data_IF_575216857593
#
_entry.id   IF_575216857593
#
_cell.length_a   1.000
_cell.length_b   1.000
_cell.length_c   1.000
_cell.angle_alpha   90.00
_cell.angle_beta   90.00
_cell.angle_gamma   90.00
#
_symmetry.space_group_name_H-M   'P 1'
#
loop_
_entity.id
_entity.type
_entity.pdbx_description
1 polymer ?
#
# COMPACT_ATOMS: atom_id res chain seq x y z
N UNK A 1 -48.43 -44.51 22.41
CA UNK A 1 -49.17 -44.32 23.99
C UNK A 1 -48.51 -42.68 24.32
N UNK A 2 -48.80 -41.67 24.14
CA UNK A 2 -49.48 -41.18 25.08
C UNK A 2 -49.03 -40.28 25.66
N UNK A 3 -47.91 -38.62 24.92
CA UNK A 3 -48.71 -37.46 25.88
C UNK A 3 -48.10 -37.09 26.92
N UNK A 4 -47.41 -36.32 26.88
CA UNK A 4 -47.15 -35.25 28.14
C UNK A 4 -47.25 -33.92 27.34
N UNK A 5 -48.19 -33.39 28.35
CA UNK A 5 -48.71 -32.39 28.05
C UNK A 5 -48.16 -31.21 29.22
N UNK A 6 -47.75 -29.93 28.56
CA UNK A 6 -46.93 -28.81 29.76
C UNK A 6 -47.39 -27.62 28.99
N UNK A 7 -48.15 -26.65 29.21
CA UNK A 7 -48.72 -25.53 28.29
C UNK A 7 -47.67 -24.20 28.97
N UNK A 8 -46.94 -23.30 29.15
CA UNK A 8 -47.53 -22.11 29.75
C UNK A 8 -47.00 -21.25 28.45
N UNK A 9 -47.94 -20.23 28.57
CA UNK A 9 -48.16 -19.25 28.09
C UNK A 9 -47.66 -18.07 28.82
N UNK A 10 -47.25 -16.73 28.11
CA UNK A 10 -47.05 -15.18 28.10
C UNK A 10 -46.19 -14.69 26.88
N UNK A 11 -46.37 -13.99 26.48
CA UNK A 11 -46.66 -12.49 25.96
C UNK A 11 -46.23 -11.38 26.46
N UNK A 12 -45.61 -10.55 25.90
CA UNK A 12 -45.53 -8.91 25.88
C UNK A 12 -44.11 -8.69 24.88
N UNK A 13 -44.01 -8.46 23.82
CA UNK A 13 -44.35 -6.83 23.44
C UNK A 13 -43.11 -5.90 23.84
N UNK A 14 -42.91 -5.30 22.80
CA UNK A 14 -42.08 -4.11 23.20
C UNK A 14 -41.15 -3.75 21.47
N UNK A 15 -41.34 -3.08 20.60
CA UNK A 15 -40.58 -2.63 19.57
C UNK A 15 -40.42 -0.83 19.89
N UNK A 16 -38.83 -0.82 19.88
CA UNK A 16 -39.13 0.70 19.13
C UNK A 16 -37.86 0.92 18.55
N UNK A 17 -38.02 1.46 17.07
CA UNK A 17 -37.48 1.82 16.47
C UNK A 17 -36.97 3.41 16.61
N UNK A 18 -35.38 3.41 16.80
CA UNK A 18 -34.83 4.99 16.54
C UNK A 18 -34.72 5.21 15.42
N UNK A 19 -34.77 6.08 14.32
CA UNK A 19 -34.04 6.54 13.25
C UNK A 19 -33.62 8.07 14.07
N UNK A 20 -32.06 8.13 13.90
CA UNK A 20 -31.98 9.32 14.31
C UNK A 20 -31.52 9.87 12.18
N UNK A 21 -31.82 10.93 11.85
CA UNK A 21 -31.43 11.56 10.27
C UNK A 21 -30.63 12.83 10.97
N UNK A 22 -29.35 12.74 10.12
CA UNK A 22 -28.24 13.77 10.20
C UNK A 22 -28.47 14.30 8.87
N UNK A 23 -28.22 15.76 8.93
CA UNK A 23 -28.20 16.32 7.73
C UNK A 23 -27.21 16.67 7.24
N UNK A 24 -26.69 17.35 5.54
CA UNK A 24 -25.99 17.47 5.15
C UNK A 24 -25.32 19.22 4.86
N UNK A 25 -24.46 19.58 4.80
CA UNK A 25 -24.21 21.21 4.63
C UNK A 25 -22.99 21.07 3.44
N UNK A 26 -23.13 21.21 2.44
CA UNK A 26 -22.07 21.71 1.26
C UNK A 26 -22.07 22.91 0.96
N UNK A 27 -20.90 23.52 1.52
CA UNK A 27 -20.21 24.68 1.08
C UNK A 27 -20.31 24.86 -0.32
N UNK A 28 -20.60 25.79 -0.83
CA UNK A 28 -20.19 26.28 -2.37
C UNK A 28 -19.32 27.84 -2.15
N UNK A 29 -18.44 27.91 -2.94
CA UNK A 29 -18.07 29.34 -3.20
C UNK A 29 -16.48 29.20 -3.74
N UNK A 30 -16.06 29.85 -5.36
CA UNK A 30 -17.08 30.50 -6.25
C UNK A 30 -16.54 30.27 -7.66
N UNK A 31 -17.67 30.74 -8.32
CA UNK A 31 -17.22 31.40 -9.83
C UNK A 31 -16.64 31.89 -10.17
N UNK A 32 -15.85 32.06 -11.78
CA UNK A 32 -15.30 33.29 -12.47
C UNK A 32 -15.00 33.33 -13.68
N UNK A 33 -15.67 33.12 -14.54
CA UNK A 33 -15.67 33.35 -16.29
C UNK A 33 -15.00 34.70 -16.68
N UNK A 34 -13.86 34.71 -17.67
CA UNK A 34 -13.78 35.54 -18.76
C UNK A 34 -12.29 35.52 -19.63
N UNK A 35 -12.77 34.78 -20.23
CA UNK A 35 -12.40 35.57 -21.77
C UNK A 35 -10.81 36.45 -21.92
N UNK A 36 -9.88 35.92 -22.62
CA UNK A 36 -9.42 36.36 -23.94
C UNK A 36 -8.30 37.72 -24.19
N UNK A 37 -6.91 36.97 -24.38
CA UNK A 37 -6.42 37.60 -25.85
C UNK A 37 -4.75 37.14 -25.87
N UNK A 38 -4.66 35.98 -26.85
CA UNK A 38 -3.68 36.25 -27.21
C UNK A 38 -2.62 37.23 -28.49
N UNK A 39 -1.53 37.66 -28.54
CA UNK A 39 -1.03 38.24 -29.66
C UNK A 39 0.18 39.18 -28.56
N UNK A 40 1.37 39.47 -28.88
CA UNK A 40 2.30 38.97 -29.66
C UNK A 40 3.93 39.15 -29.61
N UNK A 41 4.53 38.46 -29.25
CA UNK A 41 6.11 38.88 -30.10
C UNK A 41 6.97 39.73 -29.12
N UNK A 42 7.87 39.26 -28.66
CA UNK A 42 9.04 40.20 -28.79
C UNK A 42 10.37 39.06 -28.20
N UNK A 43 11.23 39.10 -29.12
CA UNK A 43 12.18 37.87 -29.12
C UNK A 43 13.36 38.72 -28.53
N UNK A 44 14.14 37.70 -27.69
CA UNK A 44 15.52 38.07 -27.42
C UNK A 44 16.59 36.92 -27.43
N UNK A 45 17.30 36.38 -28.23
CA UNK A 45 17.91 35.34 -28.36
C UNK A 45 19.10 35.01 -27.45
N UNK A 46 19.22 34.08 -26.37
CA UNK A 46 21.05 33.94 -26.05
C UNK A 46 21.51 32.62 -26.18
N UNK A 47 22.13 32.26 -26.67
CA UNK A 47 22.60 30.86 -26.85
C UNK A 47 22.93 29.66 -25.94
N UNK A 48 23.05 28.22 -26.66
CA UNK A 48 23.66 27.27 -25.35
C UNK A 48 24.75 27.63 -24.69
N UNK A 49 24.90 28.07 -23.64
CA UNK A 49 26.24 28.02 -22.68
C UNK A 49 26.74 26.58 -22.05
N UNK A 50 27.02 25.16 -22.31
CA UNK A 50 27.61 24.10 -21.77
C UNK A 50 28.13 24.83 -20.56
N UNK A 51 28.25 24.72 -19.48
CA UNK A 51 29.07 24.55 -17.96
C UNK A 51 28.17 24.23 -17.21
N UNK A 52 28.53 22.93 -17.07
CA UNK A 52 28.80 22.05 -15.99
C UNK A 52 28.39 22.34 -14.50
N UNK A 53 26.67 22.03 -13.81
CA UNK A 53 26.68 22.50 -12.36
C UNK A 53 27.60 21.50 -11.51
N UNK A 54 28.36 22.05 -10.97
CA UNK A 54 28.60 21.90 -9.49
C UNK A 54 27.57 21.20 -8.42
N UNK A 55 28.50 20.29 -7.80
CA UNK A 55 27.45 19.50 -6.67
C UNK A 55 27.59 20.51 -5.87
N UNK A 56 25.99 21.02 -5.41
CA UNK A 56 25.70 21.07 -4.58
C UNK A 56 24.84 20.42 -3.45
N UNK A 57 25.47 19.61 -2.47
CA UNK A 57 24.74 18.91 -1.44
C UNK A 57 23.72 19.82 -1.01
N UNK A 58 22.13 19.34 -1.14
CA UNK A 58 21.45 20.19 -1.09
C UNK A 58 20.04 19.35 -1.14
N UNK A 59 19.74 18.52 0.30
CA UNK A 59 18.39 17.95 0.39
C UNK A 59 17.44 17.57 -0.66
N UNK A 60 17.12 17.25 -1.60
CA UNK A 60 16.14 17.11 -2.89
C UNK A 60 15.82 15.92 -2.24
N UNK A 61 14.72 15.22 -1.81
CA UNK A 61 14.12 13.95 -1.67
C UNK A 61 14.16 13.26 -2.80
N UNK A 62 14.76 12.21 -3.27
CA UNK A 62 14.64 11.51 -4.26
C UNK A 62 13.19 10.89 -4.20
N UNK A 63 12.52 11.09 -5.32
CA UNK A 63 10.99 10.75 -5.31
C UNK A 63 11.31 8.98 -5.82
N UNK A 64 12.71 8.30 -6.00
CA UNK A 64 12.40 7.12 -6.09
C UNK A 64 13.20 5.77 -4.82
N UNK A 65 12.34 5.16 -4.85
CA UNK A 65 13.12 4.12 -3.76
C UNK A 65 14.26 3.83 -4.21
N UNK A 66 14.65 4.38 -2.52
CA UNK A 66 16.67 3.98 -2.61
C UNK A 66 17.01 2.13 -2.80
N UNK A 67 17.22 2.06 -3.91
CA UNK A 67 17.63 0.30 -3.92
C UNK A 67 18.82 0.25 -4.13
N UNK A 68 19.91 0.85 -3.33
CA UNK A 68 21.58 0.78 -2.78
C UNK A 68 21.27 -0.03 -1.83
N UNK A 69 20.39 -0.28 -1.22
CA UNK A 69 20.93 -1.32 0.39
C UNK A 69 20.12 -2.45 0.05
N UNK A 70 20.31 -3.55 0.28
CA UNK A 70 19.35 -4.77 1.13
C UNK A 70 19.36 -5.19 1.97
N UNK A 71 18.40 -5.21 2.18
CA UNK A 71 17.70 -5.23 3.62
C UNK A 71 17.56 -7.02 3.98
N UNK A 72 16.46 -7.87 2.81
CA UNK A 72 16.60 -9.51 2.56
C UNK A 72 16.47 -9.19 1.61
N UNK A 73 16.56 -10.70 0.92
CA UNK A 73 16.36 -11.14 -0.39
C UNK A 73 15.21 -12.71 -0.10
N UNK A 74 14.46 -12.87 -0.65
CA UNK A 74 12.98 -13.52 -0.13
C UNK A 74 13.16 -14.30 -1.70
N UNK A 75 13.11 -15.68 -1.43
CA UNK A 75 13.50 -16.76 -2.49
C UNK A 75 12.13 -17.55 -2.70
N UNK A 76 11.19 -17.29 -3.47
CA UNK A 76 9.78 -17.75 -3.69
C UNK A 76 10.15 -19.47 -4.34
N UNK A 77 9.07 -20.28 -4.19
CA UNK A 77 9.50 -21.65 -5.24
C UNK A 77 8.52 -21.30 -6.38
N UNK A 78 7.97 -19.91 -6.56
CA UNK A 78 7.13 -19.79 -7.73
C UNK A 78 7.69 -19.14 -8.62
N UNK A 79 9.34 -19.05 -8.94
CA UNK A 79 9.80 -18.58 -9.60
C UNK A 79 10.48 -17.00 -9.89
N UNK A 80 9.43 -16.23 -8.64
CA UNK A 80 9.64 -15.11 -8.23
C UNK A 80 10.79 -14.78 -6.66
N UNK A 81 11.11 -13.58 -6.93
CA UNK A 81 12.20 -13.19 -5.80
C UNK A 81 11.49 -11.88 -5.55
N UNK A 82 11.70 -11.45 -4.08
CA UNK A 82 11.53 -10.26 -2.97
C UNK A 82 12.70 -9.94 -2.56
N UNK A 83 13.51 -8.57 -3.59
CA UNK A 83 14.86 -7.95 -2.96
C UNK A 83 14.10 -6.80 -1.83
N UNK A 84 13.99 -6.75 -0.32
CA UNK A 84 14.06 -5.69 0.13
C UNK A 84 14.73 -4.76 0.20
N UNK A 85 14.64 -3.77 0.20
CA UNK A 85 15.58 -2.36 0.22
C UNK A 85 15.42 -1.78 1.21
N UNK A 86 14.52 -0.62 1.51
CA UNK A 86 14.44 -0.06 2.64
C UNK A 86 12.67 -0.53 2.88
N UNK A 87 12.95 0.24 4.83
CA UNK A 87 11.67 0.00 5.73
C UNK A 87 11.98 0.93 7.00
N UNK A 88 11.22 2.21 6.26
CA UNK A 88 11.48 3.59 6.86
C UNK A 88 10.34 3.92 7.29
N UNK A 89 10.51 4.17 8.71
CA UNK A 89 9.47 5.28 9.62
C UNK A 89 9.55 6.48 9.32
N UNK A 90 8.00 7.45 9.12
CA UNK A 90 7.76 8.44 8.83
C UNK A 90 7.45 9.04 10.11
N UNK A 91 7.31 10.39 9.66
CA UNK A 91 6.70 11.45 10.80
C UNK A 91 5.17 11.33 11.58
N UNK A 92 4.65 10.96 9.97
CA UNK A 92 2.90 10.62 10.07
C UNK A 92 2.75 9.30 10.56
N UNK A 93 3.43 8.52 11.21
CA UNK A 93 3.34 7.57 12.05
C UNK A 93 3.25 6.09 10.91
N UNK A 94 3.57 6.67 9.80
CA UNK A 94 3.80 5.27 8.92
C UNK A 94 4.90 4.30 8.79
N UNK A 95 4.88 3.24 8.14
CA UNK A 95 5.99 1.74 7.91
C UNK A 95 5.93 2.15 6.07
N UNK A 96 6.92 2.59 5.34
CA UNK A 96 6.83 2.58 4.06
C UNK A 96 8.25 1.43 4.25
N UNK A 97 7.62 0.10 3.26
CA UNK A 97 8.71 -0.70 2.60
C UNK A 97 8.93 -0.36 1.48
N UNK A 98 10.30 -0.42 0.50
CA UNK A 98 10.05 -0.69 -0.34
C UNK A 98 11.32 -2.00 -1.06
N UNK A 99 11.27 -2.09 -1.97
CA UNK A 99 11.82 -3.35 -2.34
C UNK A 99 11.53 -3.45 -4.00
N UNK A 100 12.24 -4.70 -4.89
CA UNK A 100 12.13 -5.48 -6.29
C UNK A 100 11.16 -6.32 -6.37
N UNK A 101 10.74 -6.74 -7.16
CA UNK A 101 9.96 -8.16 -7.62
C UNK A 101 11.12 -8.76 -8.81
N UNK A 102 11.24 -9.96 -8.74
CA UNK A 102 12.28 -10.06 -9.95
C UNK A 102 11.44 -11.80 -10.41
N UNK A 103 11.12 -11.66 -11.48
CA UNK A 103 11.06 -13.01 -11.94
C UNK A 103 12.17 -13.85 -12.21
N UNK A 104 12.81 -14.70 -11.50
CA UNK A 104 14.00 -15.50 -11.93
C UNK A 104 14.14 -16.55 -12.78
N UNK A 105 12.88 -16.78 -13.57
CA UNK A 105 12.41 -18.09 -14.76
C UNK A 105 12.86 -17.37 -15.97
N UNK A 106 13.27 -18.24 -17.02
CA UNK A 106 13.51 -17.64 -18.65
C UNK A 106 12.39 -17.50 -19.09
N UNK A 107 10.93 -17.41 -18.52
CA UNK A 107 9.45 -17.32 -19.21
C UNK A 107 8.87 -16.43 -18.51
N UNK A 108 7.67 -15.83 -19.00
CA UNK A 108 7.18 -14.83 -18.19
C UNK A 108 5.96 -15.73 -17.33
N UNK A 109 5.98 -14.80 -15.84
CA UNK A 109 5.30 -15.48 -14.97
C UNK A 109 3.70 -14.47 -14.48
N UNK A 110 2.80 -15.16 -14.78
CA UNK A 110 1.25 -14.39 -13.55
C UNK A 110 2.00 -14.19 -12.17
N UNK A 111 1.85 -13.35 -11.95
CA UNK A 111 1.79 -12.81 -10.56
C UNK A 111 0.38 -13.44 -9.68
N UNK A 112 0.80 -14.28 -8.94
CA UNK A 112 0.03 -15.01 -7.90
C UNK A 112 -1.50 -13.79 -7.29
N UNK A 113 -2.44 -14.54 -7.66
CA UNK A 113 -3.70 -13.65 -6.95
C UNK A 113 -3.63 -13.75 -5.07
N UNK A 114 -2.89 -14.61 -4.80
CA UNK A 114 -2.58 -14.96 -3.43
C UNK A 114 -2.08 -13.40 -2.91
N UNK A 115 -1.27 -12.81 -3.33
CA UNK A 115 -0.81 -11.64 -2.88
C UNK A 115 -1.03 -10.61 -2.91
N UNK A 116 -2.79 -10.46 -3.07
CA UNK A 116 -3.53 -9.58 -2.72
C UNK A 116 -4.35 -9.83 -1.11
N UNK A 117 -3.92 -10.88 -0.55
CA UNK A 117 -4.48 -11.43 0.65
C UNK A 117 -6.27 -11.85 0.66
N UNK A 118 -6.04 -12.27 2.08
CA UNK A 118 -7.59 -13.18 1.71
C UNK A 118 -9.00 -12.29 1.81
N UNK A 119 -8.85 -11.34 2.23
CA UNK A 119 -9.72 -10.03 3.14
C UNK A 119 -10.78 -9.92 1.87
N UNK A 120 -11.81 -9.79 1.50
CA UNK A 120 -12.97 -9.29 0.98
C UNK A 120 -13.10 -8.04 0.24
N UNK A 121 -12.70 -7.05 1.07
CA UNK A 121 -12.69 -5.40 0.86
C UNK A 121 -11.38 -5.13 0.27
N UNK A 122 -10.31 -5.76 -0.03
CA UNK A 122 -9.02 -5.90 -0.66
C UNK A 122 -9.10 -6.60 -2.17
N UNK A 123 -9.39 -7.87 -2.19
CA UNK A 123 -9.95 -8.64 -3.07
C UNK A 123 -10.86 -7.64 -3.91
N UNK A 124 -11.84 -6.77 -3.94
CA UNK A 124 -12.16 -5.96 -5.10
C UNK A 124 -11.86 -5.41 -5.96
N UNK A 125 -10.22 -4.87 -5.21
CA UNK A 125 -9.79 -3.66 -5.85
C UNK A 125 -8.29 -4.33 -6.48
N UNK A 126 -8.69 -5.51 -6.85
CA UNK A 126 -7.73 -6.14 -8.30
C UNK A 126 -6.18 -6.47 -7.23
N UNK A 127 -5.20 -6.55 -8.30
CA UNK A 127 -3.90 -6.95 -8.46
C UNK A 127 -3.48 -5.82 -7.22
N UNK A 128 -2.62 -6.51 -6.06
CA UNK A 128 -1.87 -5.83 -5.19
C UNK A 128 -1.00 -6.58 -4.42
N UNK A 129 0.10 -5.91 -3.80
CA UNK A 129 1.00 -6.69 -2.63
C UNK A 129 0.39 -7.14 -1.39
N UNK A 130 -1.25 -6.29 -0.87
CA UNK A 130 -2.21 -5.86 0.13
C UNK A 130 -1.94 -7.06 1.06
N UNK A 131 -1.63 -8.65 0.81
CA UNK A 131 -1.45 -9.64 1.72
C UNK A 131 -0.05 -9.51 2.33
N UNK A 132 0.64 -8.70 2.09
CA UNK A 132 1.67 -8.54 2.94
C UNK A 132 1.48 -8.23 3.98
N UNK A 133 2.60 -8.52 5.29
CA UNK A 133 1.63 -8.59 6.66
C UNK A 133 3.32 -8.25 7.13
N UNK A 134 3.38 -7.65 8.14
CA UNK A 134 4.71 -7.34 9.06
C UNK A 134 4.69 -8.07 10.78
N UNK A 135 5.32 -8.76 11.00
CA UNK A 135 4.75 -9.33 12.29
C UNK A 135 6.16 -8.99 13.45
N UNK A 136 5.72 -8.31 14.33
CA UNK A 136 5.86 -7.80 15.87
C UNK A 136 6.29 -8.46 16.73
N UNK A 137 7.32 -9.26 16.81
CA UNK A 137 7.18 -10.29 18.34
C UNK A 137 7.46 -9.59 19.78
N UNK A 138 7.98 -8.44 19.58
CA UNK A 138 8.24 -8.31 20.83
C UNK A 138 6.85 -7.67 21.16
N UNK A 139 5.99 -6.89 20.30
CA UNK A 139 4.76 -6.50 20.78
C UNK A 139 3.37 -7.67 20.43
N UNK A 140 4.12 -8.87 20.09
CA UNK A 140 2.70 -10.02 18.90
C UNK A 140 1.78 -8.67 18.99
N UNK A 141 2.36 -7.97 17.72
CA UNK A 141 1.17 -7.62 16.13
C UNK A 141 1.68 -7.96 15.55
N UNK A 142 1.03 -8.05 14.37
CA UNK A 142 0.39 -7.78 12.96
C UNK A 142 -0.01 -6.91 12.27
N UNK A 143 0.52 -6.41 11.41
CA UNK A 143 0.49 -5.02 10.58
C UNK A 143 0.06 -5.40 9.59
N UNK A 144 -0.86 -5.13 9.02
CA UNK A 144 -1.30 -5.18 7.67
C UNK A 144 -0.89 -3.63 7.02
N UNK A 145 -1.16 -4.17 5.48
CA UNK A 145 -0.99 -3.02 4.48
C UNK A 145 -2.19 -2.01 4.75
N UNK A 146 -2.12 -0.67 4.98
CA UNK A 146 -2.98 0.14 5.02
C UNK A 146 -3.79 0.50 3.72
N UNK A 147 -5.02 1.01 4.00
CA UNK A 147 -6.25 1.05 3.04
C UNK A 147 -6.84 2.44 3.23
N UNK A 148 -7.11 3.47 2.32
CA UNK A 148 -7.81 4.59 1.59
C UNK A 148 -9.36 4.04 2.32
N UNK A 149 -10.54 4.77 2.42
CA UNK A 149 -11.77 5.19 2.53
C UNK A 149 -12.32 4.15 1.54
N UNK A 150 -12.05 3.97 0.86
CA UNK A 150 -12.46 3.27 -0.67
C UNK A 150 -12.08 1.50 -0.75
N UNK A 151 -11.14 1.26 0.76
CA UNK A 151 -10.59 0.05 0.59
C UNK A 151 -9.16 -0.59 -0.37
N UNK A 152 -8.81 0.57 -1.07
CA UNK A 152 -7.84 0.60 -2.13
C UNK A 152 -6.07 0.26 -0.99
N UNK A 153 -5.66 -0.99 -1.10
CA UNK A 153 -4.83 -0.87 -0.11
C UNK A 153 -3.15 0.24 -0.98
N UNK A 154 -2.95 0.80 0.01
CA UNK A 154 -1.53 2.06 -0.03
C UNK A 154 -0.39 0.72 -0.07
N UNK A 155 -0.19 0.17 -1.30
CA UNK A 155 0.87 -0.43 -2.01
C UNK A 155 0.82 -0.31 -3.75
N UNK A 156 2.12 -0.85 -4.24
CA UNK A 156 2.11 -1.38 -5.69
C UNK A 156 1.22 -1.88 -5.86
N UNK A 157 0.28 -1.61 -7.18
CA UNK A 157 -1.24 -2.45 -7.82
C UNK A 157 -0.93 -2.67 -9.32
N UNK A 158 -1.79 -3.38 -9.50
CA UNK A 158 -1.53 -3.45 -11.15
C UNK A 158 -0.32 -4.53 -11.67
N UNK A 159 0.32 -5.58 -10.77
CA UNK A 159 1.37 -6.30 -10.48
C UNK A 159 0.66 -7.79 -11.52
N UNK A 160 0.78 -8.08 -12.63
CA UNK A 160 -0.24 -8.69 -12.94
C UNK A 160 0.93 -10.33 -13.78
N UNK A 161 2.11 -9.87 -14.63
CA UNK A 161 3.20 -10.55 -15.20
C UNK A 161 4.19 -9.90 -15.17
N UNK A 162 4.92 -10.78 -14.95
CA UNK A 162 6.58 -9.96 -15.02
C UNK A 162 7.33 -10.84 -15.96
N UNK A 163 7.43 -10.40 -16.92
CA UNK A 163 8.33 -11.02 -17.94
C UNK A 163 9.55 -11.94 -17.77
N UNK A 164 9.55 -13.04 -18.11
CA UNK A 164 11.51 -13.61 -18.05
C UNK A 164 12.64 -13.03 -17.76
N UNK A 165 13.00 -13.19 -16.52
CA UNK A 165 14.27 -12.40 -16.12
C UNK A 165 14.11 -10.42 -15.65
N UNK A 166 12.84 -10.15 -15.94
CA UNK A 166 12.16 -9.09 -15.66
C UNK A 166 11.91 -8.79 -14.10
N UNK A 167 11.72 -7.41 -13.80
CA UNK A 167 11.95 -6.97 -12.71
C UNK A 167 10.98 -5.93 -12.12
N UNK A 168 10.13 -5.46 -11.41
CA UNK A 168 9.31 -4.29 -11.33
C UNK A 168 9.74 -3.53 -9.47
N UNK A 169 9.66 -2.61 -9.71
CA UNK A 169 9.78 -2.08 -8.07
C UNK A 169 8.50 -1.94 -7.90
N UNK A 170 8.47 -2.36 -5.90
CA UNK A 170 7.20 -2.30 -5.36
C UNK A 170 7.80 -1.83 -4.08
N UNK A 171 6.42 -0.92 -3.36
CA UNK A 171 6.41 -0.18 -2.40
C UNK A 171 5.03 -0.71 -1.60
N UNK A 172 5.06 -0.89 -0.62
CA UNK A 172 3.58 -1.52 0.84
C UNK A 172 4.03 -0.15 2.29
N UNK A 173 3.16 0.11 2.52
CA UNK A 173 2.66 0.76 3.57
C UNK A 173 1.81 0.70 4.30
N UNK A 174 2.47 0.31 5.86
CA UNK A 174 2.01 -0.03 7.15
C UNK A 174 1.65 1.22 7.94
N UNK A 175 0.92 0.70 9.07
CA UNK A 175 1.26 1.67 10.54
C UNK A 175 2.74 1.44 11.21
N UNK A 176 3.11 2.42 11.75
CA UNK A 176 4.33 2.38 11.98
C UNK A 176 4.54 1.33 13.08
N UNK A 177 5.44 0.43 13.50
CA UNK A 177 5.55 -0.32 14.45
C UNK A 177 5.96 0.77 15.46
N UNK A 178 5.63 0.40 17.35
CA UNK A 178 6.39 1.16 18.13
C UNK A 178 8.06 1.87 18.06
N UNK A 179 8.52 2.94 18.07
CA UNK A 179 9.84 3.34 18.03
C UNK A 179 10.85 2.30 19.01
N UNK A 180 10.45 1.66 19.64
CA UNK A 180 11.13 0.29 20.46
C UNK A 180 11.51 -0.96 19.57
N UNK A 181 10.83 -0.85 18.32
CA UNK A 181 10.73 -2.40 17.21
C UNK A 181 11.30 -1.65 15.90
N UNK A 182 12.77 -2.05 16.30
CA UNK A 182 13.63 -2.65 15.48
C UNK A 182 14.00 -3.31 14.37
N UNK A 183 13.47 -4.47 14.71
CA UNK A 183 13.10 -5.76 13.82
C UNK A 183 11.96 -6.07 13.84
N UNK A 184 10.86 -6.31 12.29
CA UNK A 184 9.92 -7.22 12.02
C UNK A 184 10.19 -8.67 10.81
N UNK A 185 9.65 -9.27 11.28
CA UNK A 185 9.12 -10.43 10.42
C UNK A 185 8.17 -10.26 9.07
N UNK A 186 8.93 -9.51 8.00
CA UNK A 186 8.11 -9.02 6.64
C UNK A 186 7.37 -11.12 5.78
N UNK A 187 6.00 -11.05 5.76
CA UNK A 187 5.23 -12.18 5.21
C UNK A 187 4.83 -11.33 4.13
N UNK A 188 4.43 -12.76 2.96
CA UNK A 188 3.99 -12.36 2.08
C UNK A 188 3.71 -13.80 0.94
N UNK A 189 2.07 -13.50 1.00
CA UNK A 189 1.49 -15.47 0.68
C UNK A 189 2.21 -15.91 -0.16
N UNK A 190 2.55 -17.18 0.07
CA UNK A 190 3.36 -18.10 -0.87
C UNK A 190 4.78 -17.61 -1.33
N UNK A 191 5.12 -17.18 0.14
CA UNK A 191 6.58 -16.86 0.08
C UNK A 191 7.21 -17.04 1.72
N UNK A 192 8.49 -17.28 1.75
CA UNK A 192 8.81 -17.52 2.90
C UNK A 192 9.09 -16.59 3.46
N UNK A 193 8.91 -16.45 5.22
CA UNK A 193 9.15 -15.14 5.90
C UNK A 193 10.34 -14.47 5.63
N UNK A 194 10.73 -13.03 6.07
CA UNK A 194 12.00 -12.68 5.98
C UNK A 194 12.20 -11.35 6.97
N UNK A 195 13.39 -11.97 8.55
CA UNK A 195 13.17 -10.81 9.20
C UNK A 195 13.77 -9.51 8.72
N UNK A 196 13.56 -8.06 8.37
CA UNK A 196 14.39 -6.54 8.35
C UNK A 196 14.25 -5.93 9.25
N UNK A 197 15.36 -5.23 9.29
CA UNK A 197 15.52 -4.16 9.90
C UNK A 197 14.32 -2.71 9.74
N UNK A 198 13.85 -2.48 10.44
CA UNK A 198 13.34 -0.74 10.95
C UNK A 198 14.29 -0.07 10.80
N UNK A 199 14.40 1.27 10.18
CA UNK A 199 14.71 2.17 10.39
C UNK A 199 13.98 3.70 10.52
#
# INVERSE_FOLDING_TARGET
>A
MSLWHGAKARRAAGAALAVVALSVSLTACGGGDADGKEQNTGASSSAPGDEKPKESEGSGGTTVPDTSKTLATINGSNGFQFVIHTATRDDGGFLTVTGTIKNTSGSDQSAPVQWNGSESQVKRTGRSLAGMTLVDKAEKKRYYVLRDTDGYPLTTTGISRIDGGGSEGFFAQFPAPPSSTTQVDLQLPLMPSATIEIS
#
